data_IF_446078929504
#
_entry.id   IF_446078929504
#
_cell.length_a   1.000
_cell.length_b   1.000
_cell.length_c   1.000
_cell.angle_alpha   90.00
_cell.angle_beta   90.00
_cell.angle_gamma   90.00
#
_symmetry.space_group_name_H-M   'P 1'
#
loop_
_entity.id
_entity.type
_entity.pdbx_description
1 polymer ?
#
# COMPACT_ATOMS: atom_id res chain seq x y z
N UNK A 1 -3.70 -29.61 -5.13
CA UNK A 1 -4.09 -28.67 -5.27
C UNK A 1 -3.87 -28.07 -6.58
N UNK A 2 -4.44 -27.70 -7.50
CA UNK A 2 -5.05 -27.69 -9.21
C UNK A 2 -3.67 -26.17 -9.13
N UNK A 3 -3.83 -26.36 -10.56
CA UNK A 3 -2.79 -25.21 -10.93
C UNK A 3 -3.81 -23.77 -10.64
N UNK A 4 -5.19 -24.22 -11.19
CA UNK A 4 -6.06 -23.04 -10.83
C UNK A 4 -6.26 -22.53 -9.67
N UNK A 5 -6.00 -23.38 -8.32
CA UNK A 5 -5.90 -23.22 -7.05
C UNK A 5 -4.76 -22.29 -6.81
N UNK A 6 -3.61 -22.85 -7.19
CA UNK A 6 -2.50 -21.91 -7.13
C UNK A 6 -2.25 -20.89 -7.42
N UNK A 7 -2.76 -20.75 -8.54
CA UNK A 7 -2.92 -18.68 -9.12
C UNK A 7 -3.68 -18.17 -8.33
N UNK A 8 -4.71 -18.76 -8.07
CA UNK A 8 -5.96 -17.92 -7.08
C UNK A 8 -5.08 -17.84 -5.39
N UNK A 9 -4.56 -18.85 -4.70
CA UNK A 9 -3.97 -18.24 -3.76
C UNK A 9 -2.55 -17.16 -3.70
N UNK A 10 -2.05 -17.54 -4.74
CA UNK A 10 -1.11 -16.50 -4.79
C UNK A 10 -1.50 -14.85 -4.65
N UNK A 11 -2.61 -14.66 -6.08
CA UNK A 11 -3.34 -13.67 -6.68
C UNK A 11 -3.81 -13.01 -4.97
N UNK A 12 -4.74 -13.69 -3.86
CA UNK A 12 -5.02 -13.17 -3.04
C UNK A 12 -4.41 -13.49 -2.06
N UNK A 13 -3.44 -14.02 -1.95
CA UNK A 13 -1.72 -13.72 -1.09
C UNK A 13 -1.77 -12.47 -0.84
N UNK A 14 -1.31 -11.67 -2.39
CA UNK A 14 -0.48 -10.44 -3.09
C UNK A 14 -1.34 -9.80 -2.32
N UNK A 15 -2.98 -9.13 -3.03
CA UNK A 15 -3.87 -8.26 -2.61
C UNK A 15 -4.13 -8.05 -1.05
N UNK A 16 -4.32 -9.57 -0.36
CA UNK A 16 -4.12 -9.13 1.11
C UNK A 16 -2.98 -8.23 1.86
N UNK A 17 -1.55 -9.16 1.28
CA UNK A 17 -0.33 -7.99 2.13
C UNK A 17 -0.92 -6.79 1.63
N UNK A 18 -1.17 -6.59 0.45
CA UNK A 18 -1.38 -5.00 0.09
C UNK A 18 -2.31 -4.30 0.81
N UNK A 19 -3.66 -5.08 1.25
CA UNK A 19 -4.26 -4.12 1.97
C UNK A 19 -3.77 -4.28 2.78
N UNK A 20 -2.96 -5.01 4.19
CA UNK A 20 -2.17 -4.74 5.01
C UNK A 20 -1.56 -3.11 5.45
N UNK A 21 -0.61 -3.70 3.73
CA UNK A 21 0.01 -2.29 3.92
C UNK A 21 -0.91 -0.94 3.87
N UNK A 22 -1.66 -0.93 3.03
CA UNK A 22 -2.28 0.09 2.57
C UNK A 22 -3.15 0.28 4.30
N UNK A 23 -3.68 -0.10 4.78
CA UNK A 23 -4.07 0.22 6.00
C UNK A 23 -3.11 0.48 7.38
N UNK A 24 -1.48 0.47 7.16
CA UNK A 24 -0.28 0.66 7.89
C UNK A 24 0.26 2.16 7.16
N UNK A 25 -0.46 2.01 5.99
CA UNK A 25 0.13 3.47 5.60
C UNK A 25 -1.07 4.38 5.72
N UNK A 26 -2.38 3.81 5.64
CA UNK A 26 -3.46 5.08 5.75
C UNK A 26 -3.08 5.21 8.24
N UNK A 27 -2.56 4.37 8.82
CA UNK A 27 -2.84 4.34 10.01
C UNK A 27 -1.65 5.34 10.22
N UNK A 28 -0.19 5.44 9.64
CA UNK A 28 0.88 6.42 9.25
C UNK A 28 0.76 7.80 8.94
N UNK A 29 -0.42 7.27 7.89
CA UNK A 29 -0.71 9.69 7.51
C UNK A 29 -1.41 9.97 8.75
N UNK A 30 -2.46 9.57 9.22
CA UNK A 30 -2.89 10.21 10.26
C UNK A 30 -2.21 9.95 11.83
N UNK A 31 -0.87 9.26 11.83
CA UNK A 31 -0.50 9.12 13.01
C UNK A 31 0.79 10.58 12.84
N UNK A 32 1.10 11.00 11.42
CA UNK A 32 1.96 12.07 11.22
C UNK A 32 1.48 13.24 11.43
N UNK A 33 0.09 13.51 11.41
CA UNK A 33 -0.43 14.86 11.44
C UNK A 33 -0.62 15.04 13.38
N UNK A 34 -0.32 14.10 13.90
CA UNK A 34 -0.15 14.18 15.30
C UNK A 34 1.02 14.16 15.88
N UNK A 35 2.11 15.29 16.45
CA UNK A 35 3.55 15.38 16.42
C UNK A 35 4.07 13.92 17.49
N UNK A 36 3.10 14.63 18.92
CA UNK A 36 3.43 13.72 20.09
C UNK A 36 3.26 12.15 19.48
N UNK A 37 2.67 11.60 18.42
CA UNK A 37 2.67 9.55 17.84
C UNK A 37 3.90 9.66 16.67
N UNK A 38 4.11 10.78 16.56
CA UNK A 38 4.90 10.63 15.23
C UNK A 38 6.50 10.53 15.62
N UNK A 39 6.59 11.00 16.56
CA UNK A 39 8.00 11.17 17.46
C UNK A 39 8.10 10.15 18.66
N UNK A 40 7.04 9.37 18.79
CA UNK A 40 6.34 8.40 19.64
C UNK A 40 7.36 6.88 18.74
N UNK A 41 7.29 5.81 19.74
CA UNK A 41 7.59 4.49 19.34
C UNK A 41 7.10 4.14 17.98
N UNK A 42 5.85 3.96 18.08
CA UNK A 42 5.37 3.25 16.98
C UNK A 42 5.14 4.32 15.85
N UNK A 43 5.33 5.89 15.99
CA UNK A 43 5.37 6.84 14.60
C UNK A 43 6.74 5.89 13.66
N UNK A 44 8.16 6.00 14.78
CA UNK A 44 9.12 5.47 14.10
C UNK A 44 9.32 4.64 13.81
N UNK A 45 8.35 3.52 14.31
CA UNK A 45 8.26 2.07 13.68
C UNK A 45 7.29 1.67 12.32
N UNK A 46 6.82 2.68 11.94
CA UNK A 46 5.59 2.88 11.14
C UNK A 46 6.24 3.84 9.96
N UNK A 47 7.39 4.59 10.50
CA UNK A 47 7.61 5.48 9.59
C UNK A 47 8.84 4.67 8.86
N UNK A 48 9.38 3.43 9.44
CA UNK A 48 10.55 3.33 8.72
C UNK A 48 10.14 1.57 8.20
N UNK A 49 8.50 1.93 7.91
CA UNK A 49 7.70 0.67 6.66
C UNK A 49 7.23 1.55 5.99
N UNK A 50 6.70 2.72 5.65
CA UNK A 50 5.98 4.12 4.96
C UNK A 50 6.85 4.67 4.10
N UNK A 51 7.95 5.22 4.84
CA UNK A 51 8.90 6.41 4.43
C UNK A 51 9.21 5.88 2.87
N UNK A 52 10.03 4.80 2.53
CA UNK A 52 11.00 4.46 1.64
C UNK A 52 9.91 4.92 0.20
N UNK A 53 8.36 4.65 0.54
CA UNK A 53 7.44 4.32 -0.77
C UNK A 53 7.04 6.01 -0.48
N UNK A 54 6.25 6.40 0.51
CA UNK A 54 5.74 7.94 0.29
C UNK A 54 6.86 8.62 -0.11
N UNK A 55 8.47 8.32 0.12
CA UNK A 55 9.41 9.31 -0.02
C UNK A 55 9.41 9.74 -1.99
N UNK A 56 9.41 8.54 -2.59
CA UNK A 56 9.06 8.92 -4.13
C UNK A 56 7.75 9.81 -4.53
N UNK A 57 6.37 9.84 -4.02
CA UNK A 57 5.51 10.99 -3.87
C UNK A 57 5.63 12.25 -3.73
N UNK A 58 6.26 12.76 -2.24
CA UNK A 58 6.90 13.40 -1.63
C UNK A 58 7.94 14.32 -2.31
N UNK A 59 8.83 13.48 -3.08
CA UNK A 59 9.61 13.91 -4.57
C UNK A 59 8.75 15.44 -5.60
N UNK A 60 7.48 14.50 -5.16
CA UNK A 60 6.32 15.19 -6.64
C UNK A 60 5.33 16.44 -6.39
N UNK A 61 5.15 15.93 -4.89
CA UNK A 61 3.82 16.75 -3.85
C UNK A 61 4.45 16.48 -2.86
N UNK A 62 5.32 17.87 -1.97
CA UNK A 62 5.53 18.25 -1.29
C UNK A 62 4.46 17.92 0.17
N UNK A 63 4.72 18.03 1.40
CA UNK A 63 3.75 17.97 2.54
C UNK A 63 3.56 19.43 2.53
N UNK A 64 2.25 19.53 2.81
CA UNK A 64 2.38 21.39 4.15
C UNK A 64 2.11 21.47 5.10
N UNK A 65 3.39 22.06 5.44
CA UNK A 65 3.30 22.08 7.07
C UNK A 65 3.11 20.68 7.38
N UNK A 66 2.44 19.98 8.50
CA UNK A 66 2.52 18.72 9.17
C UNK A 66 1.80 17.94 8.19
N UNK A 67 0.57 18.09 7.32
CA UNK A 67 0.00 17.34 6.54
C UNK A 67 0.65 16.88 5.24
N UNK A 68 0.57 15.45 5.29
CA UNK A 68 1.30 14.80 4.39
C UNK A 68 0.14 14.46 3.02
N UNK A 69 0.45 15.46 2.18
CA UNK A 69 -0.65 15.43 1.16
C UNK A 69 -0.61 14.35 -0.14
N UNK A 70 1.17 14.00 -0.18
CA UNK A 70 1.58 13.13 -1.25
C UNK A 70 1.07 11.64 -0.27
N UNK A 71 0.23 11.45 0.30
CA UNK A 71 -0.45 10.20 0.59
C UNK A 71 -2.04 9.66 -0.44
N UNK A 72 -2.36 10.91 -0.67
CA UNK A 72 -3.70 10.49 -1.56
C UNK A 72 -2.89 9.68 -2.87
N UNK A 73 -2.22 10.37 -3.48
CA UNK A 73 -1.84 9.57 -4.53
C UNK A 73 -1.17 8.31 -4.71
N UNK A 74 -0.44 8.00 -3.35
CA UNK A 74 0.86 6.80 -3.10
C UNK A 74 -0.63 6.01 -2.45
N UNK A 75 -1.79 6.40 -1.64
CA UNK A 75 -2.84 4.98 -1.47
C UNK A 75 -3.48 4.99 -3.25
N UNK A 76 -3.54 5.61 -3.78
CA UNK A 76 -4.78 5.33 -5.63
C UNK A 76 -3.44 4.12 -6.33
N UNK A 77 -2.34 4.51 -6.19
CA UNK A 77 -1.54 3.66 -6.50
C UNK A 77 -1.51 2.33 -6.04
N UNK A 78 -1.51 2.57 -4.57
CA UNK A 78 -1.81 0.84 -3.90
C UNK A 78 -3.27 0.25 -4.53
N UNK A 79 -3.93 0.96 -4.24
CA UNK A 79 -5.58 0.68 -5.11
C UNK A 79 -5.59 0.22 -6.49
N UNK A 80 -5.06 0.84 -7.38
CA UNK A 80 -4.96 0.37 -8.70
C UNK A 80 -3.62 -0.62 -9.14
N UNK A 81 -2.98 -0.72 -8.23
CA UNK A 81 -1.76 -2.19 -7.95
C UNK A 81 -2.72 -3.56 -8.14
N UNK A 82 -3.78 -3.27 -6.88
CA UNK A 82 -4.81 -4.16 -6.56
C UNK A 82 -5.44 -4.70 -7.91
N UNK A 83 -5.92 -3.57 -8.10
CA UNK A 83 -6.68 -3.75 -9.69
C UNK A 83 -6.18 -4.70 -10.68
N UNK A 84 -4.67 -4.21 -10.97
CA UNK A 84 -3.84 -4.65 -11.97
C UNK A 84 -3.46 -5.99 -11.53
N UNK A 85 -3.49 -6.30 -10.69
CA UNK A 85 -3.31 -7.65 -9.68
C UNK A 85 -4.41 -8.98 -10.10
N UNK A 86 -5.37 -8.19 -9.34
CA UNK A 86 -6.54 -9.37 -10.18
C UNK A 86 -7.08 -9.64 -11.49
N UNK A 87 -6.60 -8.33 -12.25
CA UNK A 87 -6.83 -8.73 -13.90
C UNK A 87 -5.81 -9.45 -14.39
N UNK A 88 -4.61 -9.34 -14.29
CA UNK A 88 -3.77 -10.12 -14.10
C UNK A 88 -3.86 -11.49 -13.82
N UNK A 89 -4.23 -11.71 -12.70
CA UNK A 89 -4.88 -13.04 -12.11
C UNK A 89 -5.95 -13.52 -13.08
N UNK A 90 -6.87 -12.76 -13.27
CA UNK A 90 -8.05 -13.52 -14.41
C UNK A 90 -7.84 -13.46 -15.96
N UNK A 91 -6.48 -12.82 -15.98
CA UNK A 91 -6.44 -12.74 -17.72
C UNK A 91 -6.02 -14.34 -17.61
N UNK A 92 -4.55 -15.34 -16.73
CA UNK A 92 -4.13 -16.00 -16.51
C UNK A 92 -4.47 -17.08 -16.46
N UNK A 93 -6.06 -17.27 -15.72
CA UNK A 93 -7.33 -18.22 -15.21
C UNK A 93 -7.90 -18.05 -16.53
N UNK A 94 -8.40 -17.34 -17.32
CA UNK A 94 -8.55 -17.51 -18.43
C UNK A 94 -8.20 -17.93 -19.71
N UNK A 95 -6.82 -18.05 -19.51
CA UNK A 95 -6.11 -18.81 -20.46
C UNK A 95 -5.93 -20.43 -20.01
N UNK A 96 -5.90 -20.82 -19.20
CA UNK A 96 -6.34 -22.08 -18.59
C UNK A 96 -7.17 -22.60 -18.55
N UNK A 97 -7.96 -22.59 -18.90
CA UNK A 97 -9.66 -23.16 -19.42
C UNK A 97 -9.16 -23.13 -20.98
#
# INVERSE_FOLDING_TARGET
>A
MSNYELVLMVGNFIIFITKIYFYILLVYIFSSWVPAIREGVIGEWLGKICEPYLSIFRRIIPPIGFIDISAIPAMFVLQFFMVGVASIVNLILASMV
#
